data_IF_095648801628
#
_entry.id   IF_095648801628
#
_cell.length_a   1.000
_cell.length_b   1.000
_cell.length_c   1.000
_cell.angle_alpha   90.00
_cell.angle_beta   90.00
_cell.angle_gamma   90.00
#
_symmetry.space_group_name_H-M   'P 1'
#
loop_
_entity.id
_entity.type
_entity.pdbx_description
1 polymer ?
#
# COMPACT_ATOMS: atom_id res chain seq x y z
N UNK A 1 -1.72 5.17 -14.83
CA UNK A 1 -0.42 4.32 -15.14
C UNK A 1 -0.16 4.38 -16.84
N UNK A 2 0.03 5.71 -17.57
CA UNK A 2 0.25 5.35 -19.22
C UNK A 2 1.09 5.23 -19.52
N UNK A 3 2.33 5.30 -18.35
CA UNK A 3 3.94 5.29 -18.84
C UNK A 3 4.69 4.02 -18.21
N UNK A 4 3.91 3.13 -17.68
CA UNK A 4 4.38 1.67 -17.22
C UNK A 4 3.46 0.62 -17.76
N UNK A 5 3.95 -0.58 -18.36
CA UNK A 5 2.90 -1.40 -19.06
C UNK A 5 2.37 -2.39 -18.03
N UNK A 6 2.00 -2.09 -16.50
CA UNK A 6 1.40 -2.49 -15.36
C UNK A 6 0.01 -2.13 -15.66
N UNK A 7 -0.63 -3.30 -14.88
CA UNK A 7 -2.11 -3.18 -14.80
C UNK A 7 -2.39 -2.94 -13.41
N UNK A 8 -3.48 -2.40 -13.11
CA UNK A 8 -3.29 -2.08 -11.37
C UNK A 8 -3.63 -3.44 -10.83
N UNK A 9 -4.23 -4.50 -11.23
CA UNK A 9 -4.70 -6.02 -11.16
C UNK A 9 -3.15 -6.84 -11.24
N UNK A 10 -2.21 -6.24 -11.74
CA UNK A 10 -0.72 -7.13 -11.73
C UNK A 10 0.33 -6.91 -10.62
N UNK A 11 -0.70 -5.84 -9.86
CA UNK A 11 0.16 -5.14 -8.58
C UNK A 11 0.20 -6.77 -7.81
N UNK A 12 1.80 -6.79 -7.30
CA UNK A 12 1.67 -7.68 -6.08
C UNK A 12 1.30 -7.00 -4.62
N UNK A 13 1.77 -6.17 -4.46
CA UNK A 13 1.36 -5.55 -3.41
C UNK A 13 0.82 -4.01 -3.24
N UNK A 14 0.15 -3.59 -2.08
CA UNK A 14 -0.60 -2.15 -1.92
C UNK A 14 -0.44 -1.74 -0.66
N UNK A 15 0.34 -0.49 -0.77
CA UNK A 15 0.59 0.15 0.62
C UNK A 15 -0.31 1.36 0.23
N UNK A 16 -1.13 0.96 1.18
CA UNK A 16 -2.56 2.18 1.41
C UNK A 16 -2.21 2.94 2.49
N UNK A 17 -2.70 4.26 2.52
CA UNK A 17 -2.11 4.93 3.68
C UNK A 17 -3.45 4.57 4.40
N UNK A 18 -3.31 4.25 5.68
CA UNK A 18 -5.02 3.75 6.69
C UNK A 18 -4.99 5.11 7.20
N UNK A 19 -5.69 5.89 6.80
CA UNK A 19 -6.53 7.35 7.43
C UNK A 19 -7.44 6.66 8.58
N UNK A 20 -7.60 5.33 8.61
CA UNK A 20 -8.77 4.81 9.25
C UNK A 20 -9.18 3.09 8.54
N UNK A 21 -9.76 2.50 9.26
CA UNK A 21 -10.35 0.98 8.89
C UNK A 21 -11.41 1.32 7.81
N UNK A 22 -11.71 1.83 7.78
CA UNK A 22 -12.60 2.39 6.63
C UNK A 22 -12.47 2.50 5.29
N UNK A 23 -11.38 3.35 5.24
CA UNK A 23 -10.46 3.60 4.24
C UNK A 23 -10.03 2.43 3.28
N UNK A 24 -9.31 1.48 4.50
CA UNK A 24 -9.19 0.24 4.25
C UNK A 24 -10.29 -0.57 3.44
N UNK A 25 -10.93 -1.07 4.28
CA UNK A 25 -12.09 -1.85 3.33
C UNK A 25 -12.75 -0.87 2.75
N UNK A 26 -12.82 0.03 2.29
CA UNK A 26 -13.50 0.74 1.30
C UNK A 26 -12.92 0.61 -0.31
N UNK A 27 -11.38 0.94 -0.03
CA UNK A 27 -10.76 0.67 -1.06
C UNK A 27 -10.19 -0.70 -1.74
N UNK A 28 -10.47 -1.51 -0.50
CA UNK A 28 -10.37 -3.09 -1.03
C UNK A 28 -11.68 -3.55 -1.48
N UNK A 29 -12.62 -3.14 -1.27
CA UNK A 29 -13.42 -3.31 -1.53
C UNK A 29 -14.43 -2.62 -3.11
N UNK A 30 -13.86 -1.58 -3.35
CA UNK A 30 -14.15 -0.82 -4.20
C UNK A 30 -13.45 -1.17 -5.61
N UNK A 31 -11.89 -2.07 -5.43
CA UNK A 31 -10.76 -2.37 -6.25
C UNK A 31 -10.47 -3.64 -6.29
N UNK A 32 -11.35 -4.78 -5.31
CA UNK A 32 -11.17 -5.99 -5.13
C UNK A 32 -9.92 -6.47 -5.16
N UNK A 33 -9.25 -5.90 -4.01
CA UNK A 33 -7.82 -6.52 -3.77
C UNK A 33 -8.03 -6.83 -2.66
N UNK A 34 -7.37 -8.14 -2.70
CA UNK A 34 -7.51 -9.72 -1.97
C UNK A 34 -6.95 -9.04 -0.61
N UNK A 35 -7.74 -9.83 0.77
CA UNK A 35 -6.92 -8.94 1.93
C UNK A 35 -5.21 -8.92 2.14
N UNK A 36 -4.73 -10.00 1.52
CA UNK A 36 -2.75 -10.37 1.54
C UNK A 36 -2.42 -9.50 1.03
N UNK A 37 -2.74 -8.62 0.56
CA UNK A 37 -1.99 -7.76 -0.47
C UNK A 37 -1.51 -6.38 0.05
N UNK A 38 -2.41 -5.98 0.86
CA UNK A 38 -2.86 -4.63 2.06
C UNK A 38 -2.73 -5.22 3.29
N UNK A 39 -1.93 -6.36 3.98
CA UNK A 39 -1.40 -6.64 5.31
C UNK A 39 -0.55 -6.22 5.87
N UNK A 40 0.12 -5.16 5.29
CA UNK A 40 1.18 -4.16 5.74
C UNK A 40 0.58 -3.03 6.16
N UNK A 41 -0.67 -2.67 5.38
CA UNK A 41 -0.89 -1.26 5.89
C UNK A 41 -2.40 -1.61 7.24
N UNK A 42 -2.81 -2.45 7.07
CA UNK A 42 -3.30 -3.08 8.51
C UNK A 42 -2.77 -3.21 9.26
N UNK A 43 -1.68 -3.77 9.66
CA UNK A 43 -0.65 -3.94 10.41
C UNK A 43 -0.07 -2.86 10.83
N UNK A 44 -0.01 -2.00 10.41
CA UNK A 44 0.76 -0.88 10.71
C UNK A 44 -0.52 0.34 11.21
N UNK A 45 -1.94 0.08 10.42
CA UNK A 45 -3.00 1.27 11.66
C UNK A 45 -2.91 0.20 13.06
N UNK A 46 -3.26 -1.35 12.90
CA UNK A 46 -3.47 -1.43 14.45
C UNK A 46 -2.20 -1.22 15.54
N UNK A 47 -1.15 -1.53 15.30
CA UNK A 47 0.34 -1.21 16.23
C UNK A 47 0.22 0.42 16.11
N UNK A 48 -0.04 0.61 15.21
CA UNK A 48 0.63 2.19 15.36
C UNK A 48 -0.53 3.73 14.96
N UNK A 49 -1.64 2.91 14.76
CA UNK A 49 -2.89 3.96 14.74
C UNK A 49 -2.52 4.91 13.18
N UNK A 50 -3.06 6.13 12.82
CA UNK A 50 -2.71 6.97 12.19
C UNK A 50 -1.96 8.05 12.54
N UNK A 51 -0.76 8.02 11.69
CA UNK A 51 0.30 9.05 12.10
C UNK A 51 0.56 9.79 11.21
N UNK A 52 -0.63 10.67 10.51
CA UNK A 52 -0.66 11.54 9.26
C UNK A 52 -0.05 11.12 8.06
N UNK A 53 0.87 11.72 7.60
CA UNK A 53 2.03 11.53 6.75
C UNK A 53 2.71 10.52 6.49
N UNK A 54 3.54 10.95 7.96
CA UNK A 54 4.68 9.10 8.19
C UNK A 54 4.28 8.02 8.41
N UNK A 55 2.62 7.63 8.31
CA UNK A 55 2.39 6.28 8.20
C UNK A 55 2.19 5.58 7.23
N UNK A 56 2.09 6.04 5.68
CA UNK A 56 2.86 5.42 4.44
C UNK A 56 3.85 5.16 4.63
N UNK A 57 5.28 6.00 5.37
CA UNK A 57 6.57 5.64 5.16
C UNK A 57 6.50 4.21 6.43
N UNK A 58 5.85 3.91 7.18
CA UNK A 58 5.94 3.25 8.36
C UNK A 58 5.30 1.56 7.02
N UNK A 59 4.25 2.16 6.56
CA UNK A 59 3.76 0.61 5.60
C UNK A 59 4.67 0.18 4.64
N UNK A 60 5.54 1.35 4.65
CA UNK A 60 6.28 0.81 3.32
C UNK A 60 7.99 0.00 3.57
N UNK A 61 8.09 0.43 5.07
CA UNK A 61 9.18 -0.27 5.72
C UNK A 61 8.69 -1.55 6.41
N UNK A 62 7.42 -1.66 6.80
CA UNK A 62 6.96 -2.76 6.83
C UNK A 62 7.14 -4.30 6.12
N UNK A 63 6.58 -3.43 4.24
CA UNK A 63 6.80 -4.18 3.72
C UNK A 63 8.12 -4.45 3.26
N UNK A 64 9.08 -3.94 3.39
CA UNK A 64 10.53 -4.37 3.28
C UNK A 64 11.41 -5.43 3.96
N UNK A 65 10.47 -5.28 5.35
CA UNK A 65 10.84 -5.78 6.61
C UNK A 65 10.11 -7.71 6.31
N UNK A 66 9.02 -7.07 5.60
CA UNK A 66 8.19 -8.76 5.62
C UNK A 66 9.14 -9.56 3.82
N UNK A 67 9.93 -8.62 2.78
CA UNK A 67 10.21 -9.60 2.09
C UNK A 67 11.48 -10.09 2.24
N UNK A 68 10.63 -11.21 1.39
CA UNK A 68 12.56 -12.23 1.79
C UNK A 68 12.50 -13.38 0.02
N UNK A 69 11.76 -13.21 -0.64
CA UNK A 69 11.52 -13.73 -1.51
C UNK A 69 12.25 -13.73 -3.01
N UNK A 70 11.40 -12.76 -3.49
CA UNK A 70 10.90 -12.39 -4.53
C UNK A 70 11.39 -10.52 -4.46
N UNK A 71 11.15 -9.85 -6.02
CA UNK A 71 11.66 -8.56 -6.08
C UNK A 71 9.51 -8.51 -6.65
N UNK A 72 9.10 -7.61 -5.83
CA UNK A 72 7.63 -7.10 -5.72
C UNK A 72 7.14 -5.93 -6.42
N UNK A 73 6.47 -5.85 -7.12
CA UNK A 73 5.17 -4.40 -7.59
C UNK A 73 4.77 -3.67 -6.34
N UNK A 74 4.73 -2.75 -6.33
CA UNK A 74 3.90 -2.23 -4.97
C UNK A 74 3.70 -0.96 -5.53
N UNK A 75 2.03 -0.74 -5.66
CA UNK A 75 1.21 0.23 -5.92
C UNK A 75 1.08 1.25 -4.49
N UNK A 76 1.49 2.06 -3.77
CA UNK A 76 1.29 3.00 -2.96
C UNK A 76 0.20 3.90 -3.35
N UNK A 77 -0.39 4.27 -2.28
CA UNK A 77 -1.77 5.35 -2.55
C UNK A 77 -2.13 6.06 -1.54
N UNK A 78 -2.15 7.71 -1.15
CA UNK A 78 -2.08 8.29 0.30
C UNK A 78 -3.28 8.94 -0.45
N UNK A 79 -3.98 9.58 0.82
CA UNK A 79 -5.50 10.65 0.89
C UNK A 79 -5.11 12.01 1.54
N UNK A 80 -5.66 13.42 0.88
CA UNK A 80 -4.94 14.37 1.27
C UNK A 80 -6.49 15.38 1.49
N UNK A 81 -6.59 16.63 2.49
CA UNK A 81 -7.62 17.08 2.29
C UNK A 81 -8.22 18.13 0.83
N UNK A 82 -9.43 18.17 0.63
CA UNK A 82 -9.91 18.30 -0.59
C UNK A 82 -10.61 17.64 -1.28
N UNK A 83 -9.64 15.82 -1.63
CA UNK A 83 -10.19 14.98 -1.76
C UNK A 83 -8.75 14.87 -2.79
N UNK A 84 -7.67 14.88 -2.30
CA UNK A 84 -6.42 14.61 -3.65
C UNK A 84 -6.35 12.70 -3.02
N UNK A 85 -5.74 12.42 -4.47
CA UNK A 85 -5.30 11.04 -4.10
C UNK A 85 -3.81 11.10 -4.94
N UNK A 86 -2.89 10.84 -3.69
CA UNK A 86 -1.32 10.52 -4.30
C UNK A 86 -1.17 9.46 -4.68
N UNK A 87 -0.70 9.14 -5.93
CA UNK A 87 -0.05 7.58 -6.36
C UNK A 87 1.69 7.50 -6.75
N UNK A 88 2.17 6.43 -6.22
CA UNK A 88 3.38 5.92 -6.54
C UNK A 88 3.70 4.74 -7.12
N UNK A 89 3.67 4.30 -8.37
CA UNK A 89 4.53 2.75 -8.09
C UNK A 89 5.96 2.54 -7.96
N UNK A 90 6.18 1.75 -7.25
CA UNK A 90 7.37 1.44 -6.42
C UNK A 90 7.67 -0.29 -6.83
N UNK A 91 8.89 -0.48 -6.98
CA UNK A 91 9.61 -2.00 -7.02
C UNK A 91 10.46 -2.48 -5.76
N UNK A 92 9.35 -3.31 -4.99
CA UNK A 92 10.71 -3.84 -3.56
C UNK A 92 11.57 -5.30 -4.08
N UNK A 93 12.33 -4.67 -3.82
CA UNK A 93 13.74 -5.29 -4.28
C UNK A 93 14.01 -6.58 -3.75
N UNK A 94 14.25 -7.77 -3.51
CA UNK A 94 14.70 -8.94 -2.63
C UNK A 94 15.70 -8.68 -1.87
N UNK A 95 15.77 -9.34 -0.51
CA UNK A 95 17.18 -8.86 0.53
C UNK A 95 18.15 -10.12 0.11
N UNK A 96 17.97 -10.72 -1.32
CA UNK A 96 19.13 -11.31 -1.58
C UNK A 96 20.96 -11.48 -1.55
#
# INVERSE_FOLDING_TARGET
MSNHDVSYNDVDLWAIHPGGRAILDKITAELDIHENKITPSRDVLRDYGNMSSATILFVLNKMRELNSSEDQSVLGMAFGPGLTVETGLFKLFSNK
#
